data_IF_731553538155
#
_entry.id   IF_731553538155
#
_cell.length_a   1.000
_cell.length_b   1.000
_cell.length_c   1.000
_cell.angle_alpha   90.00
_cell.angle_beta   90.00
_cell.angle_gamma   90.00
#
_symmetry.space_group_name_H-M   'P 1'
#
loop_
_entity.id
_entity.type
_entity.pdbx_description
1 polymer ?
#
# COMPACT_ATOMS: atom_id res chain seq x y z
N UNK A 1 68.37 -50.25 24.54
CA UNK A 1 69.13 -48.89 24.10
C UNK A 1 68.91 -47.76 25.09
N UNK A 2 69.83 -47.24 25.71
CA UNK A 2 70.02 -46.25 26.45
C UNK A 2 69.84 -45.59 25.79
N UNK A 3 69.84 -44.28 25.45
CA UNK A 3 70.05 -42.72 24.90
C UNK A 3 70.40 -42.29 26.13
N UNK A 4 71.62 -42.57 26.32
CA UNK A 4 72.48 -41.51 27.46
C UNK A 4 71.90 -39.85 26.81
N UNK A 5 71.35 -39.36 28.07
CA UNK A 5 71.19 -37.89 28.00
C UNK A 5 72.66 -37.74 28.98
N UNK A 6 73.94 -37.32 27.89
CA UNK A 6 74.79 -36.70 28.87
C UNK A 6 74.18 -35.83 29.12
N UNK A 7 74.12 -35.47 30.59
CA UNK A 7 73.57 -34.50 31.29
C UNK A 7 74.19 -33.09 31.21
N UNK A 8 73.58 -32.18 31.38
CA UNK A 8 73.77 -30.57 31.00
C UNK A 8 75.25 -30.50 32.05
N UNK A 9 75.42 -31.56 33.23
CA UNK A 9 76.34 -31.49 34.22
C UNK A 9 78.15 -32.05 33.02
N UNK A 10 77.49 -33.36 32.53
CA UNK A 10 78.51 -33.79 31.81
C UNK A 10 79.13 -32.77 30.41
N UNK A 11 78.35 -32.30 30.09
CA UNK A 11 78.80 -31.13 28.98
C UNK A 11 79.20 -29.54 29.82
N UNK A 12 79.03 -29.28 30.89
CA UNK A 12 79.88 -28.62 32.07
C UNK A 12 81.02 -29.01 32.35
N UNK A 13 81.18 -30.01 32.58
CA UNK A 13 82.66 -31.25 32.68
C UNK A 13 83.40 -30.88 32.04
N UNK A 14 83.29 -31.11 30.85
CA UNK A 14 83.77 -31.33 29.51
C UNK A 14 84.43 -30.17 28.82
N UNK A 15 84.29 -28.96 29.63
CA UNK A 15 84.87 -27.35 28.89
C UNK A 15 86.40 -27.39 29.22
N UNK A 16 87.22 -27.42 28.13
CA UNK A 16 88.62 -27.27 28.04
C UNK A 16 89.76 -25.87 28.92
N UNK A 17 88.99 -25.07 29.12
CA UNK A 17 89.09 -23.62 29.54
C UNK A 17 88.23 -23.19 30.30
N UNK A 18 88.37 -21.89 30.97
CA UNK A 18 86.98 -21.53 32.16
C UNK A 18 86.47 -20.42 30.79
N UNK A 19 87.39 -19.90 30.00
CA UNK A 19 86.42 -19.10 29.24
C UNK A 19 85.60 -19.69 28.05
N UNK A 20 86.11 -21.05 28.15
CA UNK A 20 84.70 -21.87 27.22
C UNK A 20 84.02 -22.32 28.14
N UNK A 21 84.17 -22.54 29.56
CA UNK A 21 83.07 -22.69 30.24
C UNK A 21 81.87 -21.71 30.69
N UNK A 22 82.25 -20.35 30.61
CA UNK A 22 81.63 -18.88 30.36
C UNK A 22 80.96 -19.38 29.31
N UNK A 23 81.31 -19.40 27.70
CA UNK A 23 80.86 -18.96 26.93
C UNK A 23 79.88 -20.21 26.65
N UNK A 24 79.81 -21.22 26.63
CA UNK A 24 79.15 -22.42 26.75
C UNK A 24 77.62 -22.29 28.24
N UNK A 25 78.35 -21.62 29.26
CA UNK A 25 77.50 -21.33 29.90
C UNK A 25 76.35 -20.00 29.22
N UNK A 26 76.55 -19.09 29.27
CA UNK A 26 76.11 -18.05 28.29
C UNK A 26 75.32 -19.12 27.38
N UNK A 27 76.06 -19.68 26.28
CA UNK A 27 74.88 -20.06 25.21
C UNK A 27 73.73 -20.81 25.46
N UNK A 28 73.93 -22.14 26.80
CA UNK A 28 72.62 -22.38 27.70
C UNK A 28 71.60 -21.40 28.09
N UNK A 29 72.20 -21.01 28.56
CA UNK A 29 71.39 -19.41 29.00
C UNK A 29 70.47 -19.00 28.14
N UNK A 30 71.48 -18.31 27.03
CA UNK A 30 70.80 -18.14 25.90
C UNK A 30 69.44 -18.88 24.81
N UNK A 31 69.97 -20.36 25.35
CA UNK A 31 69.15 -21.39 24.59
C UNK A 31 67.62 -21.37 25.28
N UNK A 32 68.12 -21.47 26.61
CA UNK A 32 67.30 -21.79 27.65
C UNK A 32 66.29 -20.82 27.70
N UNK A 33 66.59 -19.43 27.60
CA UNK A 33 65.84 -18.43 27.82
C UNK A 33 64.55 -18.37 26.30
N UNK A 34 65.82 -19.15 24.80
CA UNK A 34 64.75 -18.37 23.68
C UNK A 34 63.92 -20.08 23.57
N UNK A 35 64.05 -20.77 24.49
CA UNK A 35 63.18 -22.43 24.23
C UNK A 35 61.93 -21.64 25.51
N UNK A 36 62.02 -21.45 26.19
CA UNK A 36 61.18 -20.74 27.24
C UNK A 36 60.58 -19.65 26.79
N UNK A 37 60.85 -18.85 25.94
CA UNK A 37 60.00 -18.14 24.95
C UNK A 37 59.47 -18.48 24.37
N UNK A 38 59.60 -19.52 23.45
CA UNK A 38 59.05 -19.97 22.33
C UNK A 38 58.22 -20.68 22.61
N UNK A 39 58.50 -21.31 24.05
CA UNK A 39 57.02 -22.44 24.65
C UNK A 39 56.38 -21.50 25.40
N UNK A 40 56.18 -20.32 25.39
CA UNK A 40 55.67 -19.33 25.97
C UNK A 40 54.45 -18.98 24.85
N UNK A 41 55.19 -18.46 23.68
CA UNK A 41 54.39 -17.90 22.52
C UNK A 41 53.67 -19.27 21.65
N UNK A 42 54.39 -20.66 21.55
CA UNK A 42 53.16 -21.29 21.67
C UNK A 42 51.94 -21.95 22.38
N UNK A 43 52.41 -21.93 23.95
CA UNK A 43 51.54 -21.69 24.55
C UNK A 43 50.27 -20.66 24.67
N UNK A 44 50.34 -19.15 24.07
CA UNK A 44 49.95 -17.99 23.56
C UNK A 44 49.02 -18.40 22.79
N UNK A 45 49.65 -18.89 22.03
CA UNK A 45 48.74 -19.36 20.44
C UNK A 45 47.68 -20.48 20.13
N UNK A 46 48.19 -21.22 21.11
CA UNK A 46 47.35 -22.19 21.46
C UNK A 46 45.76 -22.03 22.40
N UNK A 47 46.28 -20.94 22.91
CA UNK A 47 45.28 -20.42 23.99
C UNK A 47 44.32 -19.45 22.92
N UNK A 48 44.62 -18.85 22.17
CA UNK A 48 44.10 -17.80 21.48
C UNK A 48 43.74 -18.66 20.61
N UNK A 49 43.96 -19.48 19.87
CA UNK A 49 43.44 -20.56 18.92
C UNK A 49 42.07 -21.14 19.29
N UNK A 50 42.27 -21.61 20.49
CA UNK A 50 40.81 -21.98 21.20
C UNK A 50 39.95 -21.17 21.64
N UNK A 51 40.32 -19.92 22.19
CA UNK A 51 39.21 -18.93 22.48
C UNK A 51 38.39 -18.42 20.94
N UNK A 52 39.14 -18.57 19.90
CA UNK A 52 38.93 -18.25 18.59
C UNK A 52 38.07 -19.70 18.04
N UNK A 53 37.87 -20.73 18.13
CA UNK A 53 37.22 -21.78 18.19
C UNK A 53 36.15 -21.51 18.36
N UNK A 54 35.98 -21.44 19.81
CA UNK A 54 34.89 -21.23 20.58
C UNK A 54 33.94 -20.13 20.34
N UNK A 55 34.67 -18.74 20.28
CA UNK A 55 34.50 -17.74 19.45
C UNK A 55 33.24 -17.91 17.94
N UNK A 56 33.91 -18.80 17.15
CA UNK A 56 33.62 -19.10 15.83
C UNK A 56 32.36 -20.22 15.97
N UNK A 57 32.47 -21.02 16.70
CA UNK A 57 30.92 -22.10 17.16
C UNK A 57 30.11 -21.34 17.69
N UNK A 58 29.99 -20.10 18.58
CA UNK A 58 29.27 -19.32 19.49
C UNK A 58 28.40 -18.59 18.07
N UNK A 59 29.51 -17.79 17.07
CA UNK A 59 28.49 -17.15 15.99
C UNK A 59 27.95 -18.38 15.07
N UNK A 60 28.52 -19.15 14.84
CA UNK A 60 28.03 -20.17 13.67
C UNK A 60 26.59 -20.98 14.33
N UNK A 61 26.66 -20.67 15.76
CA UNK A 61 25.45 -21.51 16.52
C UNK A 61 24.28 -20.07 16.30
N UNK A 62 24.70 -18.77 16.40
CA UNK A 62 24.19 -17.59 16.69
C UNK A 62 23.29 -17.63 14.97
N UNK A 63 24.13 -17.68 14.00
CA UNK A 63 23.79 -17.23 12.29
C UNK A 63 22.98 -18.60 12.06
N UNK A 64 23.23 -19.68 13.02
CA UNK A 64 22.06 -20.96 12.59
C UNK A 64 20.47 -20.43 12.69
N UNK A 65 20.96 -20.27 13.91
CA UNK A 65 19.52 -19.07 14.87
C UNK A 65 19.08 -18.25 13.99
N UNK A 66 19.68 -17.28 13.70
CA UNK A 66 19.12 -16.08 13.08
C UNK A 66 18.69 -16.86 11.29
N UNK A 67 19.36 -17.40 10.95
CA UNK A 67 18.87 -17.62 9.60
C UNK A 67 17.28 -18.98 9.66
N UNK A 68 17.14 -19.39 10.47
CA UNK A 68 15.56 -20.04 11.02
C UNK A 68 14.73 -18.95 11.14
N UNK A 69 15.07 -17.93 11.96
CA UNK A 69 14.40 -17.15 12.80
C UNK A 69 13.73 -16.27 11.20
N UNK A 70 14.72 -16.04 10.29
CA UNK A 70 14.41 -15.03 9.14
C UNK A 70 13.75 -15.77 7.90
N UNK A 71 14.10 -17.40 8.16
CA UNK A 71 13.45 -18.50 7.59
C UNK A 71 11.80 -18.31 7.63
N UNK A 72 11.41 -18.51 8.96
CA UNK A 72 10.18 -18.52 9.77
C UNK A 72 9.47 -17.06 9.42
N UNK A 73 10.34 -16.33 9.75
CA UNK A 73 9.83 -14.66 9.08
C UNK A 73 9.16 -14.45 7.67
N UNK A 74 10.39 -15.35 6.88
CA UNK A 74 9.63 -14.79 5.73
C UNK A 74 8.37 -15.66 5.37
N UNK A 75 8.31 -16.86 5.56
CA UNK A 75 7.22 -17.92 5.47
C UNK A 75 6.17 -17.31 5.79
N UNK A 76 6.13 -16.69 7.30
CA UNK A 76 4.71 -15.58 7.93
C UNK A 76 4.48 -14.95 7.21
N UNK A 77 5.47 -13.68 6.72
CA UNK A 77 5.04 -12.50 5.45
C UNK A 77 4.33 -13.13 4.13
N UNK A 78 4.71 -14.25 3.79
CA UNK A 78 3.90 -14.84 2.55
C UNK A 78 2.73 -15.28 3.04
N UNK A 79 2.41 -16.02 4.02
CA UNK A 79 1.08 -16.16 4.48
C UNK A 79 0.67 -15.28 4.77
N UNK A 80 0.74 -14.62 5.19
CA UNK A 80 0.30 -13.05 5.55
C UNK A 80 -0.36 -11.75 4.20
N UNK A 81 0.40 -12.57 3.51
CA UNK A 81 0.16 -11.76 2.18
C UNK A 81 -0.79 -12.29 1.64
N UNK A 82 -0.95 -13.96 1.08
CA UNK A 82 -1.21 -14.61 0.62
C UNK A 82 -3.29 -14.26 1.42
N UNK A 83 -2.86 -14.02 2.11
CA UNK A 83 -4.09 -14.38 3.18
C UNK A 83 -4.74 -12.88 2.91
N UNK A 84 -4.44 -11.89 2.82
CA UNK A 84 -4.81 -10.72 2.54
C UNK A 84 -5.02 -10.56 1.14
N UNK A 85 -4.41 -11.12 0.17
CA UNK A 85 -5.16 -11.14 -1.05
C UNK A 85 -5.94 -11.99 -1.58
N UNK A 86 -6.50 -13.50 -0.65
CA UNK A 86 -7.18 -14.15 -0.86
C UNK A 86 -9.01 -13.31 -0.01
N UNK A 87 -8.47 -12.43 1.07
CA UNK A 87 -9.56 -11.62 1.35
C UNK A 87 -10.04 -10.48 0.72
N UNK A 88 -8.58 -9.55 -0.37
CA UNK A 88 -9.57 -8.75 -1.15
C UNK A 88 -10.08 -9.25 -2.39
N UNK A 89 -9.41 -10.72 -2.75
CA UNK A 89 -10.25 -11.18 -3.73
C UNK A 89 -11.88 -11.50 -3.15
N UNK A 90 -11.57 -11.86 -2.36
CA UNK A 90 -13.43 -12.23 -1.30
C UNK A 90 -14.22 -11.01 -1.68
N UNK A 91 -13.44 -9.58 -0.68
CA UNK A 91 -14.33 -8.81 -0.97
C UNK A 91 -14.44 -8.14 -2.61
N UNK A 92 -13.78 -8.07 -3.06
CA UNK A 92 -14.21 -7.37 -4.52
C UNK A 92 -15.11 -8.51 -5.26
N UNK A 93 -15.31 -9.58 -4.85
CA UNK A 93 -16.28 -10.49 -5.78
C UNK A 93 -17.67 -9.98 -4.45
N UNK A 94 -17.28 -9.93 -3.65
CA UNK A 94 -18.67 -9.51 -3.03
C UNK A 94 -19.18 -8.32 -3.45
N UNK A 95 -18.40 -7.36 -3.36
CA UNK A 95 -18.21 -5.96 -4.04
C UNK A 95 -19.94 -6.10 -5.47
N UNK A 96 -18.65 -6.82 -6.15
CA UNK A 96 -19.05 -7.17 -7.47
C UNK A 96 -20.50 -8.03 -7.80
N UNK A 97 -21.00 -8.60 -6.71
CA UNK A 97 -22.07 -9.18 -6.83
C UNK A 97 -23.20 -8.44 -6.41
N UNK A 98 -23.18 -7.37 -5.26
CA UNK A 98 -23.61 -6.22 -4.92
C UNK A 98 -24.07 -5.45 -6.16
N UNK A 99 -22.99 -5.02 -6.56
CA UNK A 99 -23.13 -4.17 -7.77
C UNK A 99 -24.02 -4.75 -9.19
N UNK A 100 -24.08 -6.13 -9.02
CA UNK A 100 -24.79 -6.84 -10.39
C UNK A 100 -26.30 -6.80 -10.03
N UNK A 101 -26.45 -6.95 -8.62
CA UNK A 101 -27.61 -7.27 -7.99
C UNK A 101 -28.36 -5.56 -7.98
N UNK A 102 -27.26 -4.66 -7.52
CA UNK A 102 -28.27 -3.70 -7.56
C UNK A 102 -28.55 -3.09 -9.02
N UNK A 103 -27.83 -3.42 -9.77
CA UNK A 103 -28.07 -3.14 -11.14
C UNK A 103 -29.33 -3.55 -11.81
N UNK A 104 -29.52 -5.05 -11.38
CA UNK A 104 -30.24 -6.03 -12.24
C UNK A 104 -32.27 -5.38 -11.23
N UNK A 105 -31.60 -4.93 -10.17
CA UNK A 105 -33.42 -4.10 -9.19
C UNK A 105 -33.50 -3.66 -9.73
N UNK A 106 -32.36 -2.73 -10.18
CA UNK A 106 -33.07 -1.39 -11.08
C UNK A 106 -33.18 -1.55 -12.14
N UNK A 107 -33.29 -2.31 -12.88
CA UNK A 107 -33.47 -2.72 -14.17
C UNK A 107 -35.10 -3.61 -13.96
N UNK A 108 -35.19 -4.34 -12.90
CA UNK A 108 -37.10 -4.76 -12.71
C UNK A 108 -37.77 -3.62 -12.14
N UNK A 109 -37.00 -2.64 -11.17
CA UNK A 109 -38.22 -1.50 -10.96
C UNK A 109 -38.34 -0.43 -12.18
N UNK A 110 -37.01 -0.56 -12.51
CA UNK A 110 -37.52 0.88 -13.93
C UNK A 110 -38.62 -0.14 -15.10
N UNK A 111 -38.83 -1.50 -15.12
CA UNK A 111 -39.42 -1.86 -15.82
C UNK A 111 -41.09 -1.84 -15.51
N UNK A 112 -41.42 -1.76 -13.97
CA UNK A 112 -42.33 -1.70 -13.12
C UNK A 112 -43.10 -0.57 -13.68
N UNK A 113 -43.93 -0.22 -14.00
CA UNK A 113 -45.08 1.11 -14.16
C UNK A 113 -45.60 1.94 -13.45
N UNK A 114 -45.55 1.73 -11.75
CA UNK A 114 -45.95 1.68 -11.00
C UNK A 114 -44.52 2.74 -9.66
N UNK A 115 -44.15 3.62 -9.89
CA UNK A 115 -43.85 4.67 -8.80
C UNK A 115 -42.39 3.67 -8.80
N UNK A 116 -41.99 3.90 -9.88
CA UNK A 116 -40.11 3.46 -9.77
C UNK A 116 -39.12 5.24 -9.16
N UNK A 117 -39.31 5.23 -8.36
CA UNK A 117 -38.67 6.50 -7.39
C UNK A 117 -38.24 5.61 -6.41
N UNK A 118 -36.88 5.96 -5.32
CA UNK A 118 -36.71 5.97 -3.97
C UNK A 118 -36.18 7.38 -3.47
N UNK A 119 -35.96 7.58 -2.71
CA UNK A 119 -35.78 8.71 -1.33
C UNK A 119 -34.33 8.55 -1.68
N UNK A 120 -33.34 9.99 -2.45
CA UNK A 120 -32.12 10.04 -2.14
C UNK A 120 -31.68 10.83 -0.75
N UNK A 121 -30.19 10.72 -0.88
CA UNK A 121 -29.45 11.24 0.52
C UNK A 121 -30.07 13.09 1.03
N UNK A 122 -30.44 13.57 -0.18
CA UNK A 122 -30.96 14.66 0.30
C UNK A 122 -32.45 14.95 0.62
N UNK A 123 -33.06 13.42 0.91
CA UNK A 123 -34.44 13.36 1.20
C UNK A 123 -35.34 13.61 0.55
N UNK A 124 -34.90 14.06 -0.91
CA UNK A 124 -36.05 13.73 -2.47
C UNK A 124 -35.89 12.45 -2.98
N UNK A 125 -37.51 12.46 -3.75
CA UNK A 125 -37.23 11.38 -4.74
C UNK A 125 -36.67 11.40 -5.79
N UNK A 126 -36.14 10.47 -6.15
CA UNK A 126 -35.03 9.90 -7.13
C UNK A 126 -35.76 9.04 -8.38
N UNK A 127 -35.83 9.15 -9.31
CA UNK A 127 -36.09 7.89 -10.20
C UNK A 127 -35.01 7.06 -10.32
N UNK A 128 -35.43 5.36 -10.18
CA UNK A 128 -34.81 4.03 -10.67
C UNK A 128 -34.26 4.54 -12.34
N UNK A 129 -33.21 4.81 -12.56
CA UNK A 129 -32.61 4.58 -13.95
C UNK A 129 -31.68 3.42 -13.85
N UNK A 130 -32.04 1.80 -15.01
CA UNK A 130 -31.13 1.07 -15.49
C UNK A 130 -30.07 1.89 -16.05
N UNK A 131 -28.88 1.31 -15.54
CA UNK A 131 -27.43 1.59 -15.98
C UNK A 131 -27.32 0.47 -17.45
N UNK A 132 -27.83 1.21 -18.76
CA UNK A 132 -27.88 0.48 -20.09
C UNK A 132 -26.20 0.50 -20.56
N UNK A 133 -25.63 -0.51 -20.44
CA UNK A 133 -24.28 -1.43 -20.75
C UNK A 133 -24.31 -1.81 -22.68
N UNK A 134 -24.92 -1.63 -23.37
CA UNK A 134 -25.00 -2.11 -24.40
C UNK A 134 -24.40 -0.56 -25.40
N UNK A 135 -24.85 0.57 -24.80
CA UNK A 135 -23.58 1.21 -25.54
C UNK A 135 -22.13 2.05 -25.28
N UNK A 136 -21.06 0.44 -24.70
CA UNK A 136 -19.99 0.12 -25.52
C UNK A 136 -19.33 0.39 -26.61
N UNK A 137 -20.17 0.75 -27.65
CA UNK A 137 -19.22 0.86 -28.69
C UNK A 137 -19.15 2.61 -28.92
N UNK A 138 -17.59 3.37 -28.86
CA UNK A 138 -17.39 3.98 -29.24
C UNK A 138 -17.87 5.43 -28.03
N UNK A 139 -17.30 5.61 -26.98
CA UNK A 139 -16.24 6.27 -26.44
C UNK A 139 -16.40 5.72 -25.31
N UNK A 140 -15.19 5.37 -24.16
CA UNK A 140 -14.82 5.47 -22.50
C UNK A 140 -15.32 4.91 -22.20
N UNK A 141 -15.81 3.09 -21.95
CA UNK A 141 -15.93 2.65 -20.89
C UNK A 141 -15.06 2.63 -20.14
N UNK A 142 -15.14 2.62 -18.83
CA UNK A 142 -14.22 1.87 -18.03
C UNK A 142 -13.41 2.54 -17.40
N UNK A 143 -12.31 2.83 -17.76
CA UNK A 143 -11.17 3.26 -17.39
C UNK A 143 -10.78 5.00 -17.91
N UNK A 144 -10.58 5.94 -16.47
CA UNK A 144 -10.60 7.60 -16.61
C UNK A 144 -8.64 7.43 -16.95
N UNK A 145 -8.46 7.83 -17.82
CA UNK A 145 -6.98 7.99 -18.26
C UNK A 145 -6.18 9.25 -17.62
N UNK A 146 -5.61 8.77 -16.24
CA UNK A 146 -4.67 9.32 -16.13
C UNK A 146 -3.35 9.72 -16.18
N UNK A 147 -3.05 9.19 -17.72
CA UNK A 147 -1.59 9.18 -18.12
C UNK A 147 -1.38 10.18 -18.96
N UNK A 148 -2.53 11.04 -19.36
CA UNK A 148 -2.51 12.12 -19.97
C UNK A 148 -2.29 13.56 -19.04
N UNK A 149 -1.80 14.35 -19.63
CA UNK A 149 -0.99 15.60 -18.61
C UNK A 149 -2.68 16.19 -18.52
N UNK A 150 -2.44 16.98 -17.17
CA UNK A 150 -3.52 17.59 -16.28
C UNK A 150 -4.26 18.16 -17.42
N UNK A 151 -3.30 18.94 -18.52
CA UNK A 151 -4.44 20.31 -19.30
C UNK A 151 -4.78 18.91 -20.58
N UNK A 152 -4.57 18.51 -20.72
CA UNK A 152 -5.32 16.90 -21.67
C UNK A 152 -6.13 16.60 -21.22
N UNK A 153 -6.45 16.16 -19.57
CA UNK A 153 -7.33 15.65 -18.96
C UNK A 153 -8.50 16.61 -18.56
N UNK A 154 -8.27 17.60 -18.58
CA UNK A 154 -9.05 19.08 -17.86
C UNK A 154 -9.42 19.46 -18.91
N UNK A 155 -9.33 19.44 -20.17
CA UNK A 155 -9.86 19.98 -21.71
C UNK A 155 -10.81 18.75 -22.25
N UNK A 156 -10.41 17.62 -21.33
CA UNK A 156 -11.36 16.38 -22.35
C UNK A 156 -12.62 16.67 -21.24
N UNK A 157 -12.18 15.96 -20.19
CA UNK A 157 -13.37 16.22 -19.14
C UNK A 157 -14.07 17.56 -19.23
N UNK A 158 -13.89 18.53 -19.08
CA UNK A 158 -14.13 19.93 -19.20
C UNK A 158 -15.78 19.85 -20.14
N UNK A 159 -15.52 19.44 -21.51
CA UNK A 159 -16.27 19.90 -22.27
C UNK A 159 -17.46 18.69 -22.39
N UNK A 160 -16.70 17.56 -21.46
CA UNK A 160 -17.68 15.91 -21.36
C UNK A 160 -19.03 16.24 -20.04
N UNK A 161 -18.45 16.94 -19.11
CA UNK A 161 -19.09 17.77 -17.77
C UNK A 161 -20.05 18.61 -18.40
N UNK A 162 -19.43 19.69 -19.11
CA UNK A 162 -20.18 20.68 -19.27
C UNK A 162 -21.46 20.33 -20.33
N UNK A 163 -21.64 19.62 -21.28
CA UNK A 163 -21.88 19.24 -21.99
C UNK A 163 -23.62 17.70 -21.52
N UNK A 164 -23.02 17.50 -20.34
CA UNK A 164 -24.17 16.91 -19.58
C UNK A 164 -24.57 17.56 -18.48
N UNK A 165 -23.92 18.89 -17.89
CA UNK A 165 -24.46 19.65 -17.66
C UNK A 165 -25.35 21.17 -17.76
N UNK A 166 -25.54 20.84 -18.66
CA UNK A 166 -26.09 22.08 -20.02
C UNK A 166 -27.66 22.45 -19.55
N UNK A 167 -28.17 23.47 -18.93
CA UNK A 167 -29.10 23.78 -18.60
C UNK A 167 -29.56 23.68 -17.48
N UNK A 168 -28.57 23.76 -16.73
CA UNK A 168 -28.90 23.57 -15.27
C UNK A 168 -27.58 24.54 -14.46
N UNK A 169 -28.33 24.32 -13.19
CA UNK A 169 -27.58 25.47 -12.57
C UNK A 169 -25.97 25.04 -12.20
N UNK A 170 -25.69 24.30 -12.57
CA UNK A 170 -23.98 23.71 -12.79
C UNK A 170 -23.45 23.52 -14.25
N UNK A 171 -24.46 24.22 -15.20
CA UNK A 171 -23.77 24.55 -16.53
C UNK A 171 -22.61 25.59 -16.46
N UNK A 172 -21.38 25.33 -17.49
CA UNK A 172 -20.06 26.15 -17.11
C UNK A 172 -18.96 25.63 -16.53
N UNK A 173 -19.71 25.00 -15.37
CA UNK A 173 -18.37 24.48 -14.23
C UNK A 173 -18.09 22.99 -14.52
N UNK A 174 -17.41 22.48 -15.38
CA UNK A 174 -17.31 21.30 -16.23
C UNK A 174 -15.66 21.27 -16.23
N UNK A 175 -15.03 23.02 -16.13
CA UNK A 175 -13.35 22.61 -16.15
C UNK A 175 -13.06 22.74 -14.19
N UNK A 176 -14.11 23.12 -13.62
CA UNK A 176 -14.14 23.21 -11.88
C UNK A 176 -14.12 21.80 -11.50
N UNK A 177 -14.88 20.59 -12.02
CA UNK A 177 -15.38 19.50 -12.09
C UNK A 177 -14.22 18.99 -12.10
N UNK A 178 -13.32 18.66 -13.40
CA UNK A 178 -12.52 18.07 -14.05
C UNK A 178 -11.40 18.86 -12.96
N UNK A 179 -11.15 19.87 -12.70
CA UNK A 179 -10.20 19.89 -12.08
C UNK A 179 -9.56 19.75 -10.54
N UNK A 180 -10.90 19.59 -10.25
CA UNK A 180 -11.07 19.08 -9.08
C UNK A 180 -10.80 17.47 -9.02
N UNK A 181 -11.75 16.81 -9.44
CA UNK A 181 -11.44 15.60 -9.72
C UNK A 181 -9.32 15.42 -10.35
N UNK A 182 -8.78 15.89 -10.96
CA UNK A 182 -7.70 15.60 -11.32
C UNK A 182 -6.86 16.01 -10.05
N UNK A 183 -7.17 17.19 -9.20
CA UNK A 183 -6.15 17.51 -8.29
C UNK A 183 -6.22 16.51 -6.91
N UNK A 184 -7.47 15.90 -6.95
CA UNK A 184 -8.01 14.86 -5.50
C UNK A 184 -7.91 13.19 -6.16
N UNK A 185 -7.92 12.70 -7.52
CA UNK A 185 -7.64 11.67 -7.77
C UNK A 185 -8.83 10.82 -8.07
N UNK A 186 -10.35 11.69 -8.41
CA UNK A 186 -11.52 11.19 -8.24
C UNK A 186 -12.08 11.01 -9.65
N UNK A 187 -12.69 10.00 -10.18
CA UNK A 187 -13.38 9.79 -11.35
C UNK A 187 -14.31 11.32 -11.64
N UNK A 188 -13.93 12.24 -12.73
CA UNK A 188 -14.71 13.19 -12.96
C UNK A 188 -15.98 13.04 -13.26
N UNK A 189 -16.31 11.75 -13.32
CA UNK A 189 -17.86 11.78 -13.77
C UNK A 189 -18.44 11.80 -12.64
N UNK A 190 -18.23 10.74 -11.15
CA UNK A 190 -18.96 10.65 -10.19
C UNK A 190 -19.84 11.94 -9.25
N UNK A 191 -19.07 13.06 -9.40
CA UNK A 191 -19.61 14.23 -8.92
C UNK A 191 -20.44 14.60 -9.54
N UNK A 192 -20.38 15.02 -10.21
CA UNK A 192 -21.37 15.51 -11.33
C UNK A 192 -22.74 14.49 -11.68
N UNK A 193 -22.28 13.03 -11.72
CA UNK A 193 -23.75 12.29 -11.68
C UNK A 193 -24.46 12.08 -10.38
N UNK A 194 -23.47 12.25 -9.28
CA UNK A 194 -24.00 12.30 -7.47
C UNK A 194 -24.87 13.77 -7.87
N UNK A 195 -25.09 14.97 -8.39
CA UNK A 195 -25.42 16.10 -8.65
C UNK A 195 -26.93 15.99 -9.09
N UNK A 196 -26.64 15.29 -10.16
CA UNK A 196 -27.98 15.00 -10.98
C UNK A 196 -29.01 14.06 -10.00
N UNK A 197 -29.03 12.88 -9.40
CA UNK A 197 -29.40 11.75 -8.46
C UNK A 197 -29.91 12.85 -7.36
N UNK A 198 -29.00 13.49 -6.58
CA UNK A 198 -29.55 14.34 -5.49
C UNK A 198 -30.36 15.45 -5.62
N UNK A 199 -30.05 16.43 -6.58
CA UNK A 199 -30.63 17.49 -6.56
C UNK A 199 -31.12 18.15 -8.36
N UNK A 200 -31.09 17.15 -9.22
CA UNK A 200 -31.28 17.48 -10.39
C UNK A 200 -29.99 18.05 -11.05
N UNK A 201 -28.60 18.31 -10.96
CA UNK A 201 -27.67 19.27 -11.43
C UNK A 201 -27.74 20.39 -10.66
N UNK A 202 -28.31 20.42 -9.36
CA UNK A 202 -27.77 21.61 -8.44
C UNK A 202 -29.49 22.45 -8.77
N UNK A 203 -30.42 22.17 -9.39
CA UNK A 203 -32.06 22.71 -9.39
C UNK A 203 -32.87 22.66 -8.06
N UNK A 204 -32.26 21.62 -7.29
CA UNK A 204 -33.32 21.53 -6.19
C UNK A 204 -32.31 21.30 -4.73
N UNK A 205 -31.42 21.94 -4.56
CA UNK A 205 -30.56 21.52 -3.61
C UNK A 205 -31.55 22.14 -2.16
N UNK A 206 -31.02 21.47 -1.32
CA UNK A 206 -31.07 21.51 0.18
C UNK A 206 -30.82 22.66 0.80
N UNK A 207 -29.64 22.91 0.38
CA UNK A 207 -29.14 24.31 1.20
C UNK A 207 -28.40 24.93 0.12
N UNK A 208 -28.14 26.27 0.14
CA UNK A 208 -27.40 27.02 -0.72
C UNK A 208 -26.10 26.30 -1.27
N UNK A 209 -25.59 26.03 -2.47
CA UNK A 209 -24.93 25.39 -3.42
C UNK A 209 -24.49 24.17 -3.40
N UNK A 210 -25.36 23.30 -2.28
CA UNK A 210 -25.66 21.82 -1.94
C UNK A 210 -26.30 21.34 -2.82
N UNK A 211 -25.13 20.73 -4.14
CA UNK A 211 -26.20 19.97 -5.11
C UNK A 211 -26.38 18.36 -4.42
N UNK A 212 -25.26 18.12 -3.73
CA UNK A 212 -24.93 16.98 -3.44
C UNK A 212 -25.98 15.99 -2.16
N UNK A 213 -26.62 16.73 -1.45
CA UNK A 213 -26.88 16.10 -0.30
C UNK A 213 -25.65 16.07 1.17
N UNK A 214 -24.73 16.94 1.07
CA UNK A 214 -23.30 16.63 1.49
C UNK A 214 -23.75 17.10 3.05
N UNK A 215 -23.94 16.24 4.07
CA UNK A 215 -24.66 16.66 5.30
C UNK A 215 -25.52 17.54 5.35
N UNK A 216 -25.08 18.71 6.61
CA UNK A 216 -25.57 19.87 6.77
C UNK A 216 -25.14 21.20 6.37
N UNK A 217 -23.90 21.02 4.94
CA UNK A 217 -23.17 22.17 4.36
C UNK A 217 -23.80 22.92 3.51
N UNK A 218 -23.53 23.91 3.37
CA UNK A 218 -23.82 25.37 2.90
C UNK A 218 -22.22 26.05 2.33
N UNK A 219 -22.34 26.33 0.65
CA UNK A 219 -21.28 27.08 0.53
C UNK A 219 -21.27 28.41 -0.28
N UNK A 220 -21.04 29.20 0.07
CA UNK A 220 -20.70 30.85 -1.03
C UNK A 220 -20.71 30.97 -2.66
N UNK A 221 -20.41 29.51 -2.93
CA UNK A 221 -20.08 30.06 -4.47
C UNK A 221 -20.25 28.02 -5.26
N UNK A 222 -20.38 27.92 -6.15
CA UNK A 222 -20.23 26.29 -6.46
C UNK A 222 -18.85 25.84 -7.02
N UNK A 223 -18.36 26.74 -7.58
CA UNK A 223 -16.97 26.37 -7.15
C UNK A 223 -15.98 25.96 -6.07
N UNK A 224 -16.41 26.77 -5.24
CA UNK A 224 -16.06 26.19 -3.84
C UNK A 224 -16.96 24.40 -3.16
N UNK A 225 -18.09 24.91 -3.41
CA UNK A 225 -18.83 23.57 -2.94
C UNK A 225 -18.05 22.22 -3.90
N UNK A 226 -18.26 22.30 -5.28
CA UNK A 226 -17.52 21.32 -6.38
C UNK A 226 -16.12 21.25 -5.55
N UNK A 227 -15.00 21.76 -5.28
CA UNK A 227 -13.99 21.25 -5.00
C UNK A 227 -14.15 20.45 -3.46
N UNK A 228 -14.94 21.04 -2.19
CA UNK A 228 -15.34 20.38 -0.99
C UNK A 228 -15.84 19.11 -1.43
N UNK A 229 -16.56 19.23 -2.27
CA UNK A 229 -17.37 17.37 -2.12
C UNK A 229 -16.27 16.58 -2.64
N UNK A 230 -15.45 17.21 -3.91
CA UNK A 230 -14.46 16.52 -4.28
C UNK A 230 -13.83 16.07 -3.63
N UNK A 231 -13.31 16.13 -3.13
CA UNK A 231 -12.27 16.54 -1.74
C UNK A 231 -12.63 15.15 -1.12
N UNK A 232 -13.93 15.40 -0.39
CA UNK A 232 -14.50 14.58 0.43
C UNK A 232 -14.94 13.22 -0.35
N UNK A 233 -14.93 13.25 -1.57
CA UNK A 233 -15.52 11.66 -1.88
C UNK A 233 -14.06 11.12 -2.54
N UNK A 234 -12.22 11.92 -2.38
CA UNK A 234 -11.87 11.15 -2.00
C UNK A 234 -11.23 10.56 -1.01
N UNK A 235 -11.66 11.61 0.15
CA UNK A 235 -10.91 10.95 1.50
C UNK A 235 -11.92 10.17 2.15
N UNK A 236 -13.06 9.90 2.01
CA UNK A 236 -14.66 9.27 2.38
C UNK A 236 -15.43 8.18 1.63
N UNK A 237 -14.32 7.69 0.43
CA UNK A 237 -14.78 7.10 -0.45
C UNK A 237 -14.31 6.54 -1.40
N UNK A 238 -12.92 7.14 -1.77
CA UNK A 238 -12.04 6.51 -2.17
C UNK A 238 -11.62 6.78 -3.79
N UNK A 239 -12.68 7.64 -4.34
CA UNK A 239 -12.93 8.28 -5.47
C UNK A 239 -13.64 8.04 -6.97
N UNK A 240 -14.44 6.23 -6.57
CA UNK A 240 -15.23 6.07 -7.18
C UNK A 240 -16.20 5.64 -6.85
N UNK A 241 -17.15 5.59 -7.78
CA UNK A 241 -18.38 4.74 -7.37
C UNK A 241 -17.92 2.90 -7.07
N UNK A 242 -18.77 2.69 -5.91
CA UNK A 242 -18.38 1.03 -5.39
C UNK A 242 -20.22 1.35 -4.95
N UNK A 243 -20.29 -0.13 -4.44
CA UNK A 243 -21.95 -0.26 -3.67
C UNK A 243 -21.79 0.04 -2.36
N UNK A 244 -20.32 -0.57 -1.38
CA UNK A 244 -20.12 0.39 0.19
C UNK A 244 -20.34 1.61 0.20
N UNK A 245 -19.88 2.34 -1.45
CA UNK A 245 -19.50 3.58 -1.12
C UNK A 245 -21.37 4.47 -1.02
N UNK A 246 -22.21 3.90 -2.03
CA UNK A 246 -23.74 3.97 -1.99
C UNK A 246 -24.30 3.44 -0.77
N UNK A 247 -24.19 2.50 -0.01
CA UNK A 247 -24.47 2.05 0.88
C UNK A 247 -24.32 2.81 2.32
N UNK A 248 -23.01 3.81 2.43
CA UNK A 248 -22.87 4.70 3.19
C UNK A 248 -23.24 5.93 3.08
N UNK A 249 -23.72 6.37 1.48
CA UNK A 249 -23.94 7.70 0.92
C UNK A 249 -25.61 7.69 1.20
N UNK A 250 -26.05 6.59 0.58
CA UNK A 250 -27.74 6.55 0.98
C UNK A 250 -28.01 5.16 1.43
N UNK A 251 -27.87 4.81 2.78
CA UNK A 251 -28.04 3.81 3.36
C UNK A 251 -29.57 3.47 3.35
N UNK A 252 -30.66 3.82 3.34
CA UNK A 252 -31.95 3.19 3.01
C UNK A 252 -32.45 3.16 1.95
N UNK A 253 -31.45 3.35 0.56
CA UNK A 253 -31.52 3.08 -0.74
C UNK A 253 -30.25 2.44 -1.58
N UNK A 254 -29.54 1.95 -1.06
CA UNK A 254 -28.20 1.53 -1.53
C UNK A 254 -28.48 1.34 -3.45
N UNK A 255 -29.20 0.25 -3.38
CA UNK A 255 -29.79 -0.21 -4.96
C UNK A 255 -29.93 0.42 -5.53
N UNK A 256 -31.07 1.61 -5.46
CA UNK A 256 -31.56 2.84 -6.33
C UNK A 256 -30.09 3.85 -6.44
N UNK A 257 -29.66 4.57 -5.32
CA UNK A 257 -28.41 5.11 -5.66
C UNK A 257 -27.74 4.70 -6.43
N UNK A 258 -26.76 3.75 -6.15
CA UNK A 258 -25.70 2.84 -7.23
C UNK A 258 -26.11 3.02 -8.60
N UNK A 259 -27.18 2.53 -8.47
CA UNK A 259 -27.83 2.27 -10.19
C UNK A 259 -28.01 3.90 -10.73
N UNK A 260 -28.49 4.57 -10.07
CA UNK A 260 -28.69 5.68 -10.55
C UNK A 260 -27.76 6.77 -11.23
N UNK A 261 -26.91 6.56 -9.80
CA UNK A 261 -25.48 7.23 -10.25
C UNK A 261 -24.35 6.44 -11.04
N UNK A 262 -24.48 5.60 -11.13
CA UNK A 262 -23.98 4.49 -12.35
C UNK A 262 -24.34 4.88 -14.12
N UNK A 263 -25.67 5.24 -14.14
CA UNK A 263 -26.40 5.40 -15.26
C UNK A 263 -26.41 7.04 -15.46
N UNK A 264 -26.26 7.80 -14.86
CA UNK A 264 -25.92 9.46 -14.37
C UNK A 264 -24.12 9.43 -15.08
N UNK A 265 -23.48 8.35 -14.80
CA UNK A 265 -22.09 8.48 -15.28
C UNK A 265 -21.69 8.18 -16.19
N UNK A 266 -22.45 6.69 -17.05
CA UNK A 266 -22.75 6.30 -18.14
C UNK A 266 -22.99 7.66 -19.37
N UNK A 267 -23.54 8.91 -19.07
CA UNK A 267 -24.59 9.81 -19.88
C UNK A 267 -23.28 11.18 -19.91
N UNK A 268 -21.65 11.16 -19.25
CA UNK A 268 -20.83 11.85 -18.85
C UNK A 268 -19.65 11.31 -19.77
#
# INVERSE_FOLDING_TARGET
MQQGSLGIIDLILSADSFNDLISLLQYLDIISSRNADAVNSLVNLSNELEDTKKNLNDQMAEAKTQKQAASDALQQAIDARNALQKQMEEQRAAEKAQEEAAIAEAQKKAEESASNTFTNASGKESTYVAPDNTNSSDNSSGSVDWSAGKTDFVAKWSGRIDAYLSGSPLSGYGSTFAEAAWDYGVDPRFSPAISAVESTKGAYCFLPHNAWGWGSSSWGSWEEAIRSHVSGLAALYGGYLTYSGAAKYNPANPNGWYAAVQANMNQI
#
